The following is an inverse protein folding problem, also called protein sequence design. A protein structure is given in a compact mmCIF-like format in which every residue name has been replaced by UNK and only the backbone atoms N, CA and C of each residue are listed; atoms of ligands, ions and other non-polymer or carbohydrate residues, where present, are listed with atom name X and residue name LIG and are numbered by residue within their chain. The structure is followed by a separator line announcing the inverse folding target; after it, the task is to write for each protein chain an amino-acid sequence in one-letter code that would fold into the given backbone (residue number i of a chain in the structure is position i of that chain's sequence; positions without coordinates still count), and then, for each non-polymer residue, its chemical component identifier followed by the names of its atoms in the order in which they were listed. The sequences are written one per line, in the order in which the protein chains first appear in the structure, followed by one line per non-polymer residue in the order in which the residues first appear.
data_IF_034818421994
#
_entry.id   IF_034818421994
#
_cell.length_a   1.000
_cell.length_b   1.000
_cell.length_c   1.000
_cell.angle_alpha   90.00
_cell.angle_beta   90.00
_cell.angle_gamma   90.00
#
_symmetry.space_group_name_H-M   'P 1'
#
loop_
_entity.id
_entity.type
_entity.pdbx_description
1 polymer ?
#
# COMPACT_ATOMS: atom_id res chain seq x y z
N UNK A 1 -14.81 -47.89 -1.37
CA UNK A 1 -15.99 -47.52 -2.03
C UNK A 1 -16.95 -46.32 -1.35
N UNK A 2 -15.70 -45.59 -1.47
CA UNK A 2 -16.80 -43.64 -1.47
C UNK A 2 -15.91 -42.50 -2.46
N UNK A 3 -15.82 -42.91 -3.39
CA UNK A 3 -15.45 -41.89 -4.47
C UNK A 3 -16.99 -40.99 -5.64
N UNK A 4 -17.76 -41.46 -5.14
CA UNK A 4 -19.31 -41.13 -5.79
C UNK A 4 -19.76 -40.43 -4.71
N UNK A 5 -19.53 -39.69 -3.37
CA UNK A 5 -20.61 -38.95 -2.86
C UNK A 5 -19.62 -37.68 -2.44
N UNK A 6 -18.39 -37.94 -2.95
CA UNK A 6 -17.38 -36.47 -3.00
C UNK A 6 -17.25 -35.60 -4.58
N UNK A 7 -18.11 -35.87 -5.45
CA UNK A 7 -17.71 -35.19 -6.35
C UNK A 7 -19.44 -34.70 -6.71
N UNK A 8 -20.35 -35.51 -5.73
CA UNK A 8 -22.09 -34.82 -5.81
C UNK A 8 -21.63 -33.68 -4.61
N UNK A 9 -21.09 -33.58 -3.70
CA UNK A 9 -20.97 -32.49 -2.42
C UNK A 9 -20.28 -31.20 -3.63
N UNK A 10 -18.92 -31.72 -3.68
CA UNK A 10 -18.55 -30.52 -4.52
C UNK A 10 -19.53 -29.51 -5.80
N UNK A 11 -20.09 -30.33 -6.36
CA UNK A 11 -21.28 -29.93 -7.42
C UNK A 11 -22.07 -28.87 -7.10
N UNK A 12 -22.50 -29.55 -5.59
CA UNK A 12 -23.44 -28.82 -4.91
C UNK A 12 -22.91 -27.20 -4.26
N UNK A 13 -21.62 -27.55 -3.47
CA UNK A 13 -21.11 -26.54 -2.77
C UNK A 13 -20.76 -25.14 -4.38
N UNK A 14 -20.48 -26.09 -5.49
CA UNK A 14 -20.13 -24.70 -6.88
C UNK A 14 -21.33 -24.36 -6.97
N UNK A 15 -22.58 -25.22 -7.24
CA UNK A 15 -23.84 -24.56 -7.52
C UNK A 15 -24.82 -23.38 -6.53
N UNK A 16 -24.48 -24.25 -5.03
CA UNK A 16 -24.61 -23.16 -4.10
C UNK A 16 -23.98 -21.90 -4.13
N UNK A 17 -22.51 -21.59 -4.35
CA UNK A 17 -21.82 -20.35 -4.87
C UNK A 17 -22.10 -19.80 -5.91
N UNK A 18 -22.16 -20.56 -7.00
CA UNK A 18 -23.13 -19.88 -8.11
C UNK A 18 -24.44 -19.06 -8.06
N UNK A 19 -25.22 -19.88 -7.50
CA UNK A 19 -26.57 -18.75 -7.21
C UNK A 19 -26.42 -18.02 -5.98
N UNK A 20 -25.87 -17.97 -5.01
CA UNK A 20 -24.88 -16.87 -4.03
C UNK A 20 -24.32 -15.52 -4.99
N UNK A 21 -24.11 -16.04 -5.53
CA UNK A 21 -23.16 -14.57 -6.40
C UNK A 21 -23.73 -14.25 -7.45
N UNK A 22 -25.06 -14.86 -8.11
CA UNK A 22 -25.73 -14.19 -8.86
C UNK A 22 -26.77 -13.38 -8.35
N UNK A 23 -27.60 -13.99 -7.19
CA UNK A 23 -28.09 -13.21 -6.19
C UNK A 23 -27.57 -11.61 -5.60
N UNK A 24 -26.58 -11.78 -5.15
CA UNK A 24 -25.29 -10.70 -5.03
C UNK A 24 -25.31 -9.75 -6.05
N UNK A 25 -24.79 -10.10 -7.83
CA UNK A 25 -24.75 -9.73 -8.43
C UNK A 25 -26.33 -8.37 -8.76
N UNK A 26 -27.14 -9.67 -9.08
CA UNK A 26 -28.71 -8.62 -8.56
C UNK A 26 -29.02 -7.90 -8.03
N UNK A 27 -28.66 -7.82 -6.86
CA UNK A 27 -28.94 -6.69 -5.47
C UNK A 27 -28.02 -5.82 -6.13
N UNK A 28 -26.47 -6.32 -6.17
CA UNK A 28 -25.48 -4.75 -6.70
C UNK A 28 -25.97 -4.33 -7.72
N UNK A 29 -26.62 -4.45 -8.87
CA UNK A 29 -26.67 -4.17 -10.21
C UNK A 29 -28.03 -3.22 -9.84
N UNK A 30 -28.56 -3.51 -8.96
CA UNK A 30 -29.50 -2.39 -8.38
C UNK A 30 -29.28 -0.91 -8.28
N UNK A 31 -30.07 -0.35 -8.91
CA UNK A 31 -29.75 1.26 -9.61
C UNK A 31 -29.64 2.41 -7.97
N UNK A 32 -28.79 2.25 -7.17
CA UNK A 32 -29.25 3.01 -5.79
C UNK A 32 -28.39 3.12 -5.16
N UNK A 33 -26.99 2.63 -5.05
CA UNK A 33 -25.32 2.64 -4.48
C UNK A 33 -24.57 3.25 -5.76
N UNK A 34 -24.46 4.98 -4.73
CA UNK A 34 -23.55 6.04 -5.72
C UNK A 34 -22.04 5.17 -6.19
N UNK A 35 -21.53 5.98 -6.74
CA UNK A 35 -20.21 5.65 -7.53
C UNK A 35 -19.43 5.65 -5.71
N UNK A 36 -19.85 7.16 -5.39
CA UNK A 36 -18.78 7.26 -3.73
C UNK A 36 -19.05 6.48 -2.91
N UNK A 37 -20.18 5.40 -2.44
CA UNK A 37 -20.27 4.32 -1.71
C UNK A 37 -19.62 3.21 -2.45
N UNK A 38 -19.04 3.05 -3.33
CA UNK A 38 -18.40 2.17 -3.66
C UNK A 38 -16.98 2.32 -3.67
N UNK A 39 -16.47 3.39 -4.01
CA UNK A 39 -15.19 4.35 -3.50
C UNK A 39 -14.71 4.30 -1.76
N UNK A 40 -15.70 4.36 -1.00
CA UNK A 40 -15.70 4.07 0.19
C UNK A 40 -15.25 2.21 0.33
N UNK A 41 -16.20 1.79 0.21
CA UNK A 41 -16.09 0.14 0.22
C UNK A 41 -14.87 -0.53 -0.34
N UNK A 42 -14.00 0.20 -1.36
CA UNK A 42 -13.03 -0.31 -1.92
C UNK A 42 -11.66 0.42 -1.07
N UNK A 43 -11.93 1.68 -0.78
CA UNK A 43 -10.85 2.24 0.22
C UNK A 43 -10.85 1.09 1.53
N UNK A 44 -12.07 0.97 1.84
CA UNK A 44 -12.00 0.06 3.49
C UNK A 44 -11.49 -1.98 2.95
N UNK A 45 -11.40 -2.14 1.93
CA UNK A 45 -11.11 -3.00 1.05
C UNK A 45 -9.96 -3.31 1.55
N UNK A 46 -9.16 -1.83 0.55
CA UNK A 46 -7.78 -2.05 0.70
C UNK A 46 -7.14 -1.29 1.96
N UNK A 47 -7.98 -0.89 2.61
CA UNK A 47 -7.15 -0.94 4.21
C UNK A 47 -6.90 -2.12 4.80
N UNK A 48 -8.47 -3.21 4.73
CA UNK A 48 -8.28 -4.27 5.46
C UNK A 48 -7.48 -5.38 4.66
N UNK A 49 -6.97 -4.90 3.56
CA UNK A 49 -5.44 -5.98 3.04
C UNK A 49 -4.43 -5.22 3.33
N UNK A 50 -4.52 -4.65 4.30
CA UNK A 50 -3.37 -3.39 4.35
C UNK A 50 -2.20 -2.96 3.43
N UNK A 51 -3.25 -2.23 2.18
CA UNK A 51 -2.68 -1.72 1.13
C UNK A 51 -3.18 -0.23 1.32
N UNK A 52 -1.96 0.34 0.95
CA UNK A 52 -1.87 2.05 1.04
C UNK A 52 -1.78 3.08 1.84
N UNK A 53 -1.76 2.45 3.19
CA UNK A 53 -0.88 2.72 4.55
C UNK A 53 0.24 3.26 4.38
N UNK A 54 1.21 2.34 3.80
CA UNK A 54 2.99 2.87 3.40
C UNK A 54 3.07 3.49 2.31
N UNK A 55 2.65 4.56 1.96
CA UNK A 55 3.01 5.54 0.98
C UNK A 55 3.26 6.44 1.27
N UNK A 56 3.78 6.99 2.46
CA UNK A 56 4.02 8.11 3.19
C UNK A 56 4.51 8.32 4.27
N UNK A 57 5.45 8.88 4.11
CA UNK A 57 7.29 8.67 5.63
C UNK A 57 6.90 8.67 6.89
N UNK A 58 5.96 9.06 7.23
CA UNK A 58 5.39 8.29 8.33
C UNK A 58 4.65 7.26 8.78
N UNK A 59 4.41 6.48 7.72
CA UNK A 59 3.69 5.16 7.79
C UNK A 59 4.38 3.74 7.43
N UNK A 60 5.41 4.39 6.46
CA UNK A 60 5.69 3.49 5.59
C UNK A 60 7.08 2.69 6.62
N UNK A 61 7.63 2.82 7.46
CA UNK A 61 8.65 2.61 8.16
C UNK A 61 9.95 3.36 7.87
N UNK A 62 9.61 4.14 7.30
CA UNK A 62 11.17 4.73 6.81
C UNK A 62 11.60 5.74 7.91
N UNK A 63 10.86 6.12 8.67
CA UNK A 63 11.49 6.97 9.55
C UNK A 63 12.27 6.56 10.95
N UNK A 64 11.65 4.78 10.97
CA UNK A 64 12.08 3.90 11.95
C UNK A 64 13.58 3.31 11.16
N UNK A 65 13.98 3.19 10.36
CA UNK A 65 15.43 2.96 9.15
C UNK A 65 16.12 4.21 9.16
N UNK A 66 15.66 5.35 9.29
CA UNK A 66 16.45 6.46 9.20
C UNK A 66 16.99 6.60 10.71
N UNK A 67 16.48 6.66 11.71
CA UNK A 67 16.80 6.35 12.88
C UNK A 67 17.53 5.65 12.92
N UNK A 68 17.31 4.03 13.00
CA UNK A 68 18.25 3.13 12.95
C UNK A 68 19.98 3.35 12.22
N UNK A 69 19.84 3.96 11.15
CA UNK A 69 21.20 4.31 10.69
C UNK A 69 21.84 5.09 11.24
N UNK A 70 21.01 6.19 12.10
CA UNK A 70 21.72 7.64 12.45
C UNK A 70 22.47 7.22 13.34
N UNK A 71 22.07 5.96 14.42
CA UNK A 71 23.58 5.28 15.47
C UNK A 71 24.44 5.03 14.91
N UNK A 72 24.68 4.44 13.60
CA UNK A 72 25.83 4.04 12.95
C UNK A 72 26.61 5.19 12.22
N UNK A 73 25.89 6.38 11.85
CA UNK A 73 26.83 6.74 10.76
C UNK A 73 27.80 7.30 11.58
N UNK A 74 28.94 6.98 10.88
CA UNK A 74 30.16 7.88 11.44
C UNK A 74 30.16 9.77 11.49
N UNK A 75 30.40 10.38 12.62
CA UNK A 75 30.02 11.82 12.49
C UNK A 75 31.63 12.57 12.10
N UNK A 76 32.68 11.84 11.44
CA UNK A 76 33.35 12.55 10.89
C UNK A 76 33.56 12.49 9.11
N UNK A 77 32.38 11.41 8.98
CA UNK A 77 32.24 11.52 7.82
C UNK A 77 30.64 12.10 7.09
N UNK A 78 31.01 12.47 5.88
CA UNK A 78 29.98 13.58 5.07
C UNK A 78 28.67 12.21 4.39
N UNK A 79 27.95 11.15 5.04
CA UNK A 79 27.02 10.60 4.31
C UNK A 79 26.88 11.11 2.84
N UNK A 80 26.84 10.51 1.40
CA UNK A 80 26.07 10.61 0.59
C UNK A 80 24.52 9.94 0.19
N UNK A 81 23.27 10.64 0.09
CA UNK A 81 22.05 9.91 -0.35
C UNK A 81 21.84 10.60 -1.39
N UNK A 82 21.30 9.37 -1.97
CA UNK A 82 20.24 9.66 -3.15
C UNK A 82 19.10 8.97 -3.24
N UNK A 83 18.21 10.04 -3.29
CA UNK A 83 16.77 10.04 -3.21
C UNK A 83 16.31 9.60 -4.63
N UNK A 84 15.84 8.62 -5.39
CA UNK A 84 15.34 8.13 -6.79
C UNK A 84 13.67 8.25 -6.40
N UNK A 85 13.38 8.77 -7.23
CA UNK A 85 11.78 9.31 -6.88
C UNK A 85 11.30 10.19 -6.39
N UNK A 86 12.28 10.75 -5.77
CA UNK A 86 11.57 11.97 -4.94
C UNK A 86 10.83 12.89 -4.83
N UNK A 87 9.73 12.84 -5.96
CA UNK A 87 8.44 13.53 -5.54
C UNK A 87 8.06 14.75 -5.22
N UNK A 88 7.51 15.07 -4.01
CA UNK A 88 7.13 16.17 -3.50
C UNK A 88 8.68 16.46 -2.42
N UNK A 89 9.32 15.45 -2.04
CA UNK A 89 11.00 15.67 -1.29
C UNK A 89 10.27 14.76 -0.13
N UNK A 90 9.43 14.77 0.69
CA UNK A 90 9.18 14.59 1.75
C UNK A 90 10.14 13.24 2.86
N UNK A 91 10.64 12.58 2.04
CA UNK A 91 11.63 11.70 2.68
C UNK A 91 12.66 12.10 2.49
N UNK A 92 13.34 13.08 1.83
CA UNK A 92 14.67 14.21 1.78
C UNK A 92 14.77 14.52 3.23
N UNK A 93 13.67 15.69 3.06
CA UNK A 93 13.05 16.02 4.83
C UNK A 93 13.53 15.35 5.82
N UNK A 94 13.07 14.57 5.72
CA UNK A 94 13.17 13.66 6.52
C UNK A 94 14.15 13.24 7.10
N UNK A 95 14.93 12.79 6.39
CA UNK A 95 16.40 12.07 6.24
C UNK A 95 17.24 13.49 6.75
N UNK A 96 16.92 14.68 6.27
CA UNK A 96 17.69 16.03 6.62
C UNK A 96 17.50 16.35 7.97
N UNK A 97 16.38 16.10 8.60
CA UNK A 97 15.95 16.01 9.65
C UNK A 97 16.67 15.01 11.05
N UNK A 98 16.89 13.51 10.08
CA UNK A 98 16.78 13.15 11.47
C UNK A 98 18.49 12.74 11.43
N UNK A 99 19.18 12.79 9.97
CA UNK A 99 20.93 12.63 9.91
C UNK A 99 21.71 13.65 10.37
N UNK A 100 21.04 14.79 10.43
CA UNK A 100 21.78 16.40 10.35
C UNK A 100 21.75 16.61 9.09
N UNK A 101 22.75 18.19 9.34
CA UNK A 101 23.31 19.00 8.27
C UNK A 101 24.68 18.12 7.50
N UNK A 102 25.52 17.25 8.22
CA UNK A 102 26.53 16.80 7.64
C UNK A 102 26.53 15.61 6.59
N UNK A 103 25.47 15.71 5.86
CA UNK A 103 25.00 14.56 4.83
C UNK A 103 25.11 15.43 3.26
N UNK A 104 25.11 14.97 2.46
CA UNK A 104 24.68 14.93 1.00
C UNK A 104 23.90 14.55 0.38
N UNK A 105 22.92 15.21 0.18
CA UNK A 105 21.44 14.66 -0.83
C UNK A 105 20.65 15.21 -2.03
N UNK A 106 20.89 13.85 -3.08
CA UNK A 106 20.74 14.32 -4.30
C UNK A 106 19.41 13.35 -4.27
N UNK A 107 18.24 14.55 -5.15
CA UNK A 107 17.46 14.00 -5.29
C UNK A 107 16.82 13.44 -7.29
N UNK A 108 16.51 12.74 -7.39
CA UNK A 108 16.07 12.53 -9.24
C UNK A 108 14.39 12.13 -8.96
N UNK A 109 13.74 13.43 -9.88
CA UNK A 109 12.43 13.03 -9.75
C UNK A 109 11.99 13.46 -11.40
N UNK A 110 11.72 12.14 -12.20
CA UNK A 110 11.37 12.46 -13.59
C UNK A 110 10.43 13.17 -14.31
N UNK A 111 9.18 13.17 -13.05
CA UNK A 111 8.34 14.10 -13.31
C UNK A 111 8.50 16.12 -13.20
N UNK A 112 8.34 16.33 -14.36
CA UNK A 112 8.58 18.04 -13.58
C UNK A 112 7.32 18.67 -13.33
N UNK A 113 6.33 17.69 -12.80
CA UNK A 113 5.21 18.58 -12.39
C UNK A 113 5.42 18.68 -10.33
N UNK A 114 6.73 18.01 -10.16
CA UNK A 114 6.80 17.99 -8.62
C UNK A 114 8.74 18.62 -8.54
N UNK A 115 8.84 19.37 -9.36
CA UNK A 115 10.15 20.37 -9.23
C UNK A 115 9.78 21.72 -9.10
#
# INVERSE_FOLDING_TARGET
MTIFGTQSQSKIEAWTENVIMKFIKYVLKQKHISQSSWEQLHGLSLEGMNIGGGAGVGNSGELYVLNYISKYLKKDKQPIIFDVGANIGDWSSAAISILGNNIKVSCFEPSKKNI
#
